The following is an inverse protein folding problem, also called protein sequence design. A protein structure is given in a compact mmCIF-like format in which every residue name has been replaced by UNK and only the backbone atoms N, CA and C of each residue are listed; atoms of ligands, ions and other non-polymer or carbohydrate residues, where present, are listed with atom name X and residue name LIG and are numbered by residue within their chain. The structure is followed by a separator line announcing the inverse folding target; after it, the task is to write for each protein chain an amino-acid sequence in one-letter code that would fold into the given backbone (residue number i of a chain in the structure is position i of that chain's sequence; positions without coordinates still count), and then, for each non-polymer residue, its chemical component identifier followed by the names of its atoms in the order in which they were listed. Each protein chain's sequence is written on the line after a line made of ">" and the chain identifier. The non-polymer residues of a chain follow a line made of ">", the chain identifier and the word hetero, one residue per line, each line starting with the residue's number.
data_IF_639082012083
#
_entry.id   IF_639082012083
#
_cell.length_a   1.000
_cell.length_b   1.000
_cell.length_c   1.000
_cell.angle_alpha   90.00
_cell.angle_beta   90.00
_cell.angle_gamma   90.00
#
_symmetry.space_group_name_H-M   'P 1'
#
loop_
_entity.id
_entity.type
_entity.pdbx_description
1 polymer ?
#
# COMPACT_ATOMS: atom_id res chain seq x y z
N UNK A 1 -15.09 -8.18 9.51
CA UNK A 1 -14.45 -9.24 9.80
C UNK A 1 -13.43 -10.54 8.40
N UNK A 2 -12.23 -10.36 8.02
CA UNK A 2 -11.43 -11.11 7.07
C UNK A 2 -11.31 -12.22 8.45
N UNK A 3 -11.69 -13.11 7.86
CA UNK A 3 -11.50 -15.00 8.80
C UNK A 3 -9.78 -14.28 8.18
N UNK A 4 -8.92 -15.26 9.35
CA UNK A 4 -8.03 -15.23 9.55
C UNK A 4 -7.08 -16.76 9.28
N UNK A 5 -6.82 -16.61 7.16
CA UNK A 5 -6.59 -17.51 7.19
C UNK A 5 -5.02 -17.81 7.70
N UNK A 6 -4.41 -19.12 7.70
CA UNK A 6 -3.39 -19.73 8.47
C UNK A 6 -1.72 -18.96 7.08
N UNK A 7 -1.52 -18.20 7.90
CA UNK A 7 -0.24 -17.30 7.52
C UNK A 7 0.74 -18.53 6.77
N UNK A 8 0.79 -18.85 5.51
CA UNK A 8 2.15 -19.39 4.78
C UNK A 8 3.10 -18.64 4.45
N UNK A 9 4.67 -19.05 4.84
CA UNK A 9 5.01 -18.26 4.47
C UNK A 9 5.86 -18.84 2.92
N UNK A 10 5.98 -17.74 1.83
CA UNK A 10 6.72 -18.50 0.56
C UNK A 10 7.25 -17.51 0.12
N UNK A 11 8.18 -17.89 -0.64
CA UNK A 11 9.74 -17.09 -1.69
C UNK A 11 8.90 -17.40 -2.75
N UNK A 12 9.32 -16.37 -3.92
CA UNK A 12 9.07 -16.24 -4.81
C UNK A 12 10.13 -15.82 -5.92
N UNK A 13 10.28 -16.64 -6.88
CA UNK A 13 11.24 -15.32 -7.91
C UNK A 13 10.76 -14.20 -8.14
N UNK A 14 11.06 -13.07 -8.01
CA UNK A 14 10.77 -12.13 -8.81
C UNK A 14 11.25 -11.39 -9.73
N UNK A 15 11.41 -10.84 -10.83
CA UNK A 15 11.54 -10.47 -11.36
C UNK A 15 11.98 -8.98 -11.64
N UNK A 16 13.42 -8.38 -11.60
CA UNK A 16 13.76 -7.08 -11.40
C UNK A 16 13.88 -6.27 -13.01
N UNK A 17 12.67 -5.22 -12.63
CA UNK A 17 12.83 -4.00 -13.21
C UNK A 17 14.18 -3.00 -13.41
N UNK A 18 14.14 -2.07 -13.96
CA UNK A 18 15.05 -0.95 -13.82
C UNK A 18 15.17 0.08 -11.84
N UNK A 19 14.09 0.05 -11.85
CA UNK A 19 13.93 0.79 -10.65
C UNK A 19 13.62 -0.10 -8.98
N UNK A 20 13.59 -1.57 -9.11
CA UNK A 20 13.65 -2.84 -8.78
C UNK A 20 12.82 -3.78 -8.87
N UNK A 21 11.88 -4.15 -7.72
CA UNK A 21 10.97 -5.52 -8.48
C UNK A 21 9.83 -4.91 -9.68
N UNK A 22 9.70 -5.66 -10.81
CA UNK A 22 8.67 -5.74 -11.63
C UNK A 22 7.44 -6.09 -10.57
N UNK A 23 6.42 -5.22 -10.37
CA UNK A 23 5.24 -5.30 -9.34
C UNK A 23 4.38 -5.76 -10.46
N UNK A 24 4.48 -5.33 -11.93
CA UNK A 24 3.17 -6.26 -12.56
C UNK A 24 3.42 -7.46 -12.95
N UNK A 25 4.93 -7.96 -12.89
CA UNK A 25 5.13 -9.04 -13.33
C UNK A 25 4.64 -10.06 -12.04
N UNK A 26 5.36 -9.51 -10.79
CA UNK A 26 4.76 -9.85 -9.50
C UNK A 26 3.37 -10.14 -9.35
N UNK A 27 2.53 -9.19 -9.16
CA UNK A 27 1.20 -9.47 -9.14
C UNK A 27 0.40 -10.17 -9.82
N UNK A 28 1.10 -10.01 -11.00
CA UNK A 28 0.11 -11.10 -12.64
C UNK A 28 0.76 -12.67 -11.51
N UNK A 29 1.99 -13.26 -11.58
CA UNK A 29 2.24 -14.50 -11.14
C UNK A 29 1.56 -14.61 -9.93
N UNK A 30 1.29 -13.80 -9.28
CA UNK A 30 0.38 -14.18 -8.02
C UNK A 30 -1.02 -14.10 -8.23
N UNK A 31 -1.71 -13.98 -9.26
CA UNK A 31 -3.14 -13.70 -9.65
C UNK A 31 -2.93 -15.41 -10.67
N UNK A 32 -2.33 -15.99 -11.21
CA UNK A 32 -2.16 -16.82 -11.71
C UNK A 32 -1.89 -18.21 -10.57
N UNK A 33 -1.40 -17.62 -9.52
CA UNK A 33 -1.55 -18.84 -8.09
C UNK A 33 -3.16 -19.04 -7.17
N UNK A 34 -4.10 -18.14 -7.74
CA UNK A 34 -5.46 -17.55 -7.19
C UNK A 34 -5.75 -16.84 -6.28
N UNK A 35 -4.36 -16.25 -5.77
CA UNK A 35 -4.26 -14.82 -4.72
C UNK A 35 -4.78 -13.64 -5.61
N UNK A 36 -5.98 -13.25 -5.05
CA UNK A 36 -6.78 -12.46 -5.24
C UNK A 36 -7.12 -10.77 -4.90
N UNK A 37 -6.31 -11.29 -3.37
CA UNK A 37 -5.35 -9.98 -2.62
C UNK A 37 -4.34 -10.06 -2.13
N UNK A 38 -3.98 -8.84 -1.64
CA UNK A 38 -2.00 -8.48 -1.60
C UNK A 38 -2.05 -7.73 -0.47
N UNK A 39 -2.13 -7.62 0.88
CA UNK A 39 -1.75 -6.88 1.92
C UNK A 39 -0.34 -6.12 1.70
N UNK A 40 0.25 -5.43 1.80
CA UNK A 40 1.10 -4.29 1.89
C UNK A 40 1.67 -3.69 3.13
N UNK A 41 2.43 -4.22 3.65
CA UNK A 41 3.13 -3.65 5.30
C UNK A 41 4.09 -2.95 4.93
N UNK A 42 5.01 -3.46 4.34
CA UNK A 42 6.27 -3.30 3.87
C UNK A 42 6.71 -1.54 4.43
N UNK A 43 8.07 -1.55 4.22
CA UNK A 43 8.71 -0.13 4.41
C UNK A 43 8.06 1.13 3.56
N UNK A 44 8.70 2.38 4.00
CA UNK A 44 8.29 3.64 2.93
C UNK A 44 8.79 3.38 1.59
N UNK A 45 9.82 2.67 1.13
CA UNK A 45 10.13 2.45 -0.29
C UNK A 45 9.29 1.38 -0.93
N UNK A 46 8.68 0.66 -0.14
CA UNK A 46 8.09 -0.41 -0.93
C UNK A 46 6.81 0.29 -1.26
N UNK A 47 5.87 0.44 0.03
CA UNK A 47 4.38 1.94 -0.09
C UNK A 47 4.63 2.48 -1.08
N UNK A 48 6.02 3.10 -1.19
CA UNK A 48 6.31 4.24 -2.48
C UNK A 48 6.28 3.34 -3.92
N UNK A 49 6.79 2.27 -4.17
CA UNK A 49 6.92 1.72 -5.10
C UNK A 49 5.68 0.95 -5.62
N UNK A 50 4.65 0.67 -4.99
CA UNK A 50 3.26 0.46 -5.07
C UNK A 50 2.36 1.72 -6.00
N UNK A 51 2.58 2.54 -4.84
CA UNK A 51 1.73 3.77 -5.34
C UNK A 51 2.47 4.20 -6.39
N UNK A 52 3.50 4.39 -7.09
CA UNK A 52 3.67 5.26 -8.14
C UNK A 52 3.43 4.32 -9.35
N UNK A 53 3.46 2.88 -9.22
CA UNK A 53 2.75 1.75 -10.12
C UNK A 53 1.20 1.63 -10.19
N UNK A 54 0.78 2.88 -9.66
CA UNK A 54 -0.62 2.60 -10.00
C UNK A 54 -1.40 1.18 -9.92
N UNK A 55 -0.66 0.41 -9.41
CA UNK A 55 -1.70 -1.44 -8.59
C UNK A 55 -2.24 -1.08 -7.70
N UNK A 56 -1.99 0.02 -6.58
CA UNK A 56 -2.97 0.17 -5.17
C UNK A 56 -4.48 0.33 -5.41
N UNK A 57 -5.30 -0.46 -5.19
CA UNK A 57 -6.64 0.11 -4.85
C UNK A 57 -6.92 0.35 -3.32
N UNK A 58 -6.44 0.48 -2.24
CA UNK A 58 -6.70 0.80 -1.02
C UNK A 58 -5.95 1.10 -0.16
N UNK A 59 -5.95 1.93 0.40
CA UNK A 59 -4.68 2.53 1.42
C UNK A 59 -5.71 2.10 3.02
N UNK A 60 -4.81 1.56 3.99
CA UNK A 60 -5.13 1.99 5.33
C UNK A 60 -4.17 1.54 6.18
N UNK A 61 -4.46 3.43 6.75
CA UNK A 61 -3.67 3.79 8.07
C UNK A 61 -4.37 3.63 9.18
N UNK A 62 -3.07 3.47 10.21
CA UNK A 62 -3.44 3.76 11.61
C UNK A 62 -3.05 4.63 12.36
N UNK A 63 -3.49 5.51 13.12
CA UNK A 63 -3.16 6.41 13.76
C UNK A 63 -2.58 6.84 14.92
N UNK A 64 -1.78 6.27 16.06
CA UNK A 64 -1.78 6.47 17.45
C UNK A 64 -2.14 8.00 17.51
N UNK A 65 -2.26 8.33 19.04
CA UNK A 65 -2.32 9.37 20.09
C UNK A 65 -0.93 9.33 20.36
N UNK A 66 0.09 9.70 19.42
CA UNK A 66 1.33 9.64 19.78
C UNK A 66 2.51 10.60 19.11
N UNK A 67 3.35 11.43 20.19
CA UNK A 67 4.24 12.31 19.18
C UNK A 67 5.78 12.34 18.76
N UNK A 68 5.75 11.56 17.95
CA UNK A 68 7.12 11.04 17.94
C UNK A 68 8.69 11.74 17.29
N UNK A 69 7.73 13.42 16.78
CA UNK A 69 8.78 14.59 16.55
C UNK A 69 9.11 14.05 15.57
N UNK A 70 10.88 13.59 15.02
CA UNK A 70 11.44 13.08 13.53
C UNK A 70 11.11 11.58 13.74
N UNK A 71 10.91 11.17 12.54
CA UNK A 71 10.60 9.20 12.24
C UNK A 71 11.05 9.05 11.14
N UNK A 72 10.85 8.14 10.47
CA UNK A 72 10.52 8.04 8.87
C UNK A 72 9.16 8.14 8.44
N UNK A 73 8.92 8.81 7.74
CA UNK A 73 7.62 8.69 6.53
C UNK A 73 7.18 7.57 6.30
N UNK A 74 5.89 7.38 6.03
CA UNK A 74 5.25 6.12 6.01
C UNK A 74 5.53 6.06 4.46
N UNK A 75 5.36 7.14 3.59
CA UNK A 75 5.32 7.37 1.94
C UNK A 75 6.83 8.15 1.54
N UNK A 76 7.82 7.72 0.75
CA UNK A 76 8.89 8.41 -0.10
C UNK A 76 8.23 9.52 -0.54
N UNK A 77 9.06 10.01 -1.12
CA UNK A 77 8.68 11.26 -2.86
C UNK A 77 7.60 10.29 -3.55
N UNK A 78 7.11 10.62 -4.17
CA UNK A 78 5.70 10.05 -4.70
C UNK A 78 6.32 11.00 -6.51
N UNK A 79 7.20 11.89 -6.49
CA UNK A 79 7.38 12.56 -7.79
C UNK A 79 6.49 13.83 -8.51
N UNK A 80 5.30 14.10 -7.44
CA UNK A 80 4.27 15.33 -7.75
C UNK A 80 5.13 16.78 -7.47
N UNK A 81 4.63 17.39 -7.92
CA UNK A 81 5.30 19.14 -8.06
C UNK A 81 4.51 20.03 -8.15
N UNK A 82 3.11 19.34 -8.28
CA UNK A 82 2.27 20.54 -7.66
C UNK A 82 0.92 19.81 -6.98
N UNK A 83 0.15 20.81 -6.35
CA UNK A 83 -1.27 20.01 -5.85
C UNK A 83 -2.01 19.46 -6.49
N UNK A 84 -2.06 20.13 -7.53
CA UNK A 84 -2.81 19.95 -8.37
C UNK A 84 -3.08 18.18 -9.26
N UNK A 85 -1.74 17.85 -9.17
CA UNK A 85 -1.03 16.42 -10.02
C UNK A 85 -1.30 15.00 -8.69
N UNK A 86 -1.52 15.61 -7.22
CA UNK A 86 -1.24 14.88 -6.28
C UNK A 86 -2.09 13.70 -6.07
N UNK A 87 -1.68 12.42 -5.40
CA UNK A 87 -2.72 11.55 -5.31
C UNK A 87 -3.82 11.99 -4.57
N UNK A 88 -5.01 12.13 -4.96
CA UNK A 88 -6.61 12.26 -4.33
C UNK A 88 -7.00 10.52 -3.58
N UNK A 89 -7.29 10.54 -2.81
CA UNK A 89 -7.91 9.07 -2.66
C UNK A 89 -9.61 9.78 -2.32
N UNK A 90 -10.41 8.86 -2.41
CA UNK A 90 -11.51 8.79 -1.89
C UNK A 90 -12.30 7.30 -1.24
N UNK A 91 -13.93 7.57 -1.15
CA UNK A 91 -14.12 6.36 -0.18
C UNK A 91 -13.85 6.93 1.39
N UNK A 92 -13.57 7.76 2.09
CA UNK A 92 -12.71 7.53 3.30
C UNK A 92 -13.52 7.41 4.31
N UNK A 93 -13.50 6.39 4.76
CA UNK A 93 -13.71 5.69 6.21
C UNK A 93 -12.97 6.04 7.35
N UNK A 94 -13.11 6.42 8.54
CA UNK A 94 -12.58 6.15 9.60
C UNK A 94 -13.26 5.72 10.99
N UNK A 95 -13.12 4.76 11.68
CA UNK A 95 -12.88 4.04 12.56
C UNK A 95 -11.84 4.13 13.86
N UNK A 96 -12.65 4.51 15.27
CA UNK A 96 -11.56 4.56 16.14
C UNK A 96 -11.51 2.46 16.37
N UNK A 97 -9.94 2.43 16.67
CA UNK A 97 -9.61 1.33 17.11
C UNK A 97 -9.11 1.47 18.66
N UNK A 98 -9.52 1.19 19.99
CA UNK A 98 -9.29 1.35 21.08
C UNK A 98 -8.57 2.89 21.50
N UNK A 99 -7.51 3.24 21.10
CA UNK A 99 -6.66 4.42 21.28
C UNK A 99 -6.64 5.09 20.20
N UNK A 100 -6.68 4.49 19.34
CA UNK A 100 -5.77 4.75 17.61
C UNK A 100 -7.23 4.88 16.54
N UNK A 101 -6.69 5.28 15.46
CA UNK A 101 -7.59 5.89 14.47
C UNK A 101 -7.25 4.97 12.96
N UNK A 102 -8.63 4.03 12.62
CA UNK A 102 -8.02 3.66 11.46
C UNK A 102 -8.39 4.73 10.56
N UNK A 103 -7.75 4.65 9.47
CA UNK A 103 -8.79 5.43 8.28
C UNK A 103 -7.92 4.64 6.91
N UNK A 104 -9.25 4.22 6.28
CA UNK A 104 -9.36 3.48 4.90
C UNK A 104 -9.99 4.20 4.06
N UNK A 105 -9.25 4.74 2.55
CA UNK A 105 -9.30 4.95 1.65
C UNK A 105 -9.10 4.21 0.43
N UNK A 106 -10.02 4.86 -0.57
CA UNK A 106 -9.86 4.43 -1.74
C UNK A 106 -8.89 4.67 -2.84
N UNK A 107 -8.06 4.46 -3.34
CA UNK A 107 -7.10 4.88 -4.61
C UNK A 107 -7.55 4.92 -5.87
N UNK A 108 -8.36 6.23 -6.58
CA UNK A 108 -8.44 5.70 -8.09
C UNK A 108 -7.64 5.31 -8.73
N UNK A 109 -7.94 4.88 -9.79
CA UNK A 109 -7.42 3.69 -11.00
C UNK A 109 -7.40 5.13 -11.67
N UNK A 110 -6.05 5.11 -12.63
CA UNK A 110 -6.64 5.91 -13.76
C UNK A 110 -7.05 5.24 -14.51
N UNK A 111 -8.56 5.73 -15.33
CA UNK A 111 -8.86 5.39 -16.62
C UNK A 111 -8.14 5.06 -17.54
#
# INVERSE_FOLDING_TARGET
>A
CVAAERATEAQFPVRMGADGVDLEALLTQLGSRGVLGVLVEGGPRTITGFLRSGVVDWIVLFIAPKLLGAGKTWVEDLGFQTLDAVLAVSDVSVQKLGSDLMVMARVPRPL
#
